data_IF_489534215419
#
_entry.id   IF_489534215419
#
_cell.length_a   1.000
_cell.length_b   1.000
_cell.length_c   1.000
_cell.angle_alpha   90.00
_cell.angle_beta   90.00
_cell.angle_gamma   90.00
#
_symmetry.space_group_name_H-M   'P 1'
#
loop_
_entity.id
_entity.type
_entity.pdbx_description
1 polymer ?
#
# COMPACT_ATOMS: atom_id res chain seq x y z
N UNK A 1 -3.88 -8.05 -38.03
CA UNK A 1 -4.44 -9.47 -37.24
C UNK A 1 -3.59 -9.61 -36.85
N UNK A 2 -4.26 -10.34 -35.48
CA UNK A 2 -3.03 -10.72 -34.13
C UNK A 2 -2.75 -12.56 -35.07
N UNK A 3 -1.84 -12.65 -35.08
CA UNK A 3 -1.63 -14.34 -35.36
C UNK A 3 -1.29 -15.10 -34.07
N UNK A 4 -1.44 -16.16 -34.24
CA UNK A 4 -1.34 -17.29 -32.65
C UNK A 4 -0.55 -16.55 -31.88
N UNK A 5 0.57 -16.41 -32.35
CA UNK A 5 2.12 -15.40 -31.09
C UNK A 5 1.77 -14.56 -30.93
N UNK A 6 0.94 -13.40 -31.06
CA UNK A 6 0.65 -12.42 -30.67
C UNK A 6 -0.44 -12.63 -29.68
N UNK A 7 -1.39 -13.20 -29.63
CA UNK A 7 -2.94 -13.89 -28.53
C UNK A 7 -2.17 -13.92 -27.82
N UNK A 8 -0.48 -14.81 -27.65
CA UNK A 8 -0.34 -15.70 -26.70
C UNK A 8 0.59 -14.88 -25.76
N UNK A 9 1.12 -13.42 -26.97
CA UNK A 9 1.59 -12.68 -25.77
C UNK A 9 0.98 -11.42 -25.27
N UNK A 10 0.35 -11.35 -25.64
CA UNK A 10 -1.10 -10.76 -25.57
C UNK A 10 -1.59 -11.02 -23.66
N UNK A 11 -1.99 -12.44 -24.06
CA UNK A 11 -2.54 -13.38 -22.64
C UNK A 11 -1.17 -13.03 -21.91
N UNK A 12 0.16 -13.11 -21.78
CA UNK A 12 1.29 -13.21 -21.09
C UNK A 12 0.91 -11.84 -20.52
N UNK A 13 0.88 -10.60 -21.18
CA UNK A 13 0.80 -9.84 -20.59
C UNK A 13 -0.53 -9.15 -19.69
N UNK A 14 -1.45 -9.97 -19.82
CA UNK A 14 -2.80 -9.63 -18.83
C UNK A 14 -2.62 -10.69 -17.96
N UNK A 15 -1.76 -11.74 -17.95
CA UNK A 15 -1.30 -12.19 -16.63
C UNK A 15 -0.44 -11.17 -15.42
N UNK A 16 0.48 -10.39 -16.46
CA UNK A 16 1.39 -9.47 -15.61
C UNK A 16 0.34 -7.95 -14.93
N UNK A 17 -0.51 -7.99 -15.94
CA UNK A 17 -1.46 -6.93 -15.27
C UNK A 17 -2.47 -7.60 -14.10
N UNK A 18 -2.56 -8.43 -14.03
CA UNK A 18 -3.08 -9.29 -12.42
C UNK A 18 -2.04 -8.89 -11.28
N UNK A 19 -0.77 -8.53 -11.80
CA UNK A 19 -0.36 -7.75 -10.85
C UNK A 19 -0.57 -6.27 -10.61
N UNK A 20 -1.36 -6.28 -9.16
CA UNK A 20 -2.14 -4.80 -8.82
C UNK A 20 -0.82 -4.53 -8.18
N UNK A 21 -0.81 -3.42 -8.21
CA UNK A 21 -0.11 -2.59 -7.04
C UNK A 21 -0.48 -1.97 -6.41
N UNK A 22 -1.88 -1.83 -6.65
CA UNK A 22 -2.95 -1.29 -5.09
C UNK A 22 -3.54 -2.19 -5.12
N UNK A 23 -4.51 -1.93 -3.66
CA UNK A 23 -5.79 -3.06 -3.50
C UNK A 23 -7.11 -3.00 -4.69
N UNK A 24 -7.55 -3.87 -4.35
CA UNK A 24 -9.11 -4.05 -5.51
C UNK A 24 -9.73 -3.09 -4.63
N UNK A 25 -10.21 -2.07 -5.46
CA UNK A 25 -11.16 -0.69 -4.90
C UNK A 25 -10.49 0.40 -5.08
N UNK A 26 -9.03 0.62 -5.37
CA UNK A 26 -8.42 1.72 -4.83
C UNK A 26 -7.71 1.50 -6.51
N UNK A 27 -7.62 3.30 -6.48
CA UNK A 27 -7.16 4.00 -7.59
C UNK A 27 -6.19 5.28 -7.46
N UNK A 28 -5.68 5.72 -8.44
CA UNK A 28 -4.97 7.22 -8.40
C UNK A 28 -5.57 7.72 -9.27
N UNK A 29 -6.08 9.44 -9.05
CA UNK A 29 -6.63 10.25 -9.63
C UNK A 29 -5.75 11.70 -9.03
N UNK A 30 -6.33 12.92 -9.68
CA UNK A 30 -6.22 13.72 -9.30
C UNK A 30 -6.51 13.94 -7.77
N UNK A 31 -5.94 14.88 -6.95
CA UNK A 31 -6.05 15.04 -5.61
C UNK A 31 -6.37 16.80 -5.66
N UNK A 32 -7.52 17.39 -4.52
CA UNK A 32 -7.69 18.63 -4.39
C UNK A 32 -6.67 18.85 -2.85
N UNK A 33 -5.66 18.28 -2.72
CA UNK A 33 -4.64 18.61 -1.38
C UNK A 33 -3.35 18.51 -2.20
N UNK A 34 -3.26 17.70 -3.06
CA UNK A 34 -1.80 17.89 -3.69
C UNK A 34 -1.58 16.45 -4.60
N UNK A 35 -1.08 17.30 -6.01
CA UNK A 35 -0.75 15.94 -7.39
C UNK A 35 -2.08 15.11 -7.22
N UNK A 36 -1.31 13.67 -7.34
CA UNK A 36 -2.34 12.72 -7.27
C UNK A 36 -2.40 12.02 -5.80
N UNK A 37 -3.87 11.43 -5.63
CA UNK A 37 -4.21 11.20 -4.57
C UNK A 37 -4.72 9.41 -4.68
N UNK A 38 -5.09 8.70 -3.37
CA UNK A 38 -5.48 7.46 -3.38
C UNK A 38 -6.56 7.67 -3.19
N UNK A 39 -7.66 7.19 -4.12
CA UNK A 39 -9.05 7.44 -3.77
C UNK A 39 -9.81 6.02 -4.14
N UNK A 40 -10.75 5.57 -3.34
CA UNK A 40 -11.51 4.36 -3.28
C UNK A 40 -12.73 4.88 -4.85
N UNK A 41 -13.12 2.84 -5.04
CA UNK A 41 -14.05 2.98 -6.03
C UNK A 41 -15.21 2.34 -5.75
N UNK A 42 -15.28 2.21 -4.65
CA UNK A 42 -16.46 1.81 -3.77
C UNK A 42 -16.47 1.97 -2.18
N UNK A 43 -16.97 1.67 -1.95
CA UNK A 43 -17.70 2.26 -0.01
C UNK A 43 -16.53 1.79 0.82
N UNK A 44 -15.87 1.98 1.56
CA UNK A 44 -14.96 1.52 2.60
C UNK A 44 -15.56 1.78 3.96
N UNK A 45 -15.93 0.56 5.01
CA UNK A 45 -16.13 0.96 6.04
C UNK A 45 -15.39 1.06 6.81
N UNK A 46 -15.52 1.73 8.23
CA UNK A 46 -14.23 1.82 9.66
C UNK A 46 -14.01 0.35 9.55
N UNK A 47 -12.45 0.54 9.99
CA UNK A 47 -11.81 -1.21 10.36
C UNK A 47 -11.70 -1.88 8.96
N UNK A 48 -11.99 -1.27 8.17
CA UNK A 48 -11.36 -2.09 6.77
C UNK A 48 -9.39 -2.14 6.82
N UNK A 49 -8.76 -3.14 6.44
CA UNK A 49 -7.48 -3.36 6.36
C UNK A 49 -6.97 -3.19 5.24
N UNK A 50 -6.56 -2.20 4.19
CA UNK A 50 -6.07 -2.65 2.96
C UNK A 50 -5.11 -2.60 2.58
N UNK A 51 -4.23 -3.31 3.84
CA UNK A 51 -2.69 -3.91 3.72
C UNK A 51 -2.06 -3.48 3.76
N UNK A 52 -0.92 -3.38 3.13
CA UNK A 52 0.74 -2.55 3.79
C UNK A 52 1.08 -1.65 2.80
N UNK A 53 0.77 -0.25 3.60
CA UNK A 53 1.30 1.05 3.17
C UNK A 53 2.72 1.15 3.09
N UNK A 54 3.31 0.88 4.02
CA UNK A 54 5.00 1.14 4.26
C UNK A 54 6.18 0.43 4.99
N UNK A 55 6.97 -0.52 4.85
CA UNK A 55 8.22 -0.91 5.39
C UNK A 55 9.26 -0.27 5.67
N UNK A 56 9.37 -0.02 7.15
CA UNK A 56 10.56 -0.08 8.01
C UNK A 56 11.69 -1.13 7.76
N UNK A 57 12.23 -0.87 7.12
CA UNK A 57 14.03 -1.54 6.91
C UNK A 57 15.08 -0.75 7.97
N UNK A 58 15.36 -1.27 9.25
CA UNK A 58 16.40 -0.58 9.81
C UNK A 58 16.23 1.21 9.89
N UNK A 59 16.98 1.99 9.65
CA UNK A 59 16.63 3.53 9.03
C UNK A 59 16.18 3.73 7.76
N UNK A 60 15.96 2.93 6.95
CA UNK A 60 15.30 2.57 5.56
C UNK A 60 13.73 2.58 5.93
N UNK A 61 12.92 3.52 5.77
CA UNK A 61 11.27 3.73 4.92
C UNK A 61 11.46 3.58 3.47
N UNK A 62 10.71 2.11 3.38
CA UNK A 62 10.03 1.81 1.64
C UNK A 62 8.65 2.30 2.18
N UNK A 63 7.96 2.54 0.92
CA UNK A 63 6.46 2.58 0.71
C UNK A 63 6.17 1.76 -0.77
N UNK A 64 4.89 1.30 -0.54
CA UNK A 64 4.19 0.68 -1.28
C UNK A 64 3.58 1.46 -2.19
N UNK A 65 3.39 1.07 -3.45
CA UNK A 65 2.32 2.18 -4.44
C UNK A 65 1.04 2.87 -3.28
N UNK A 66 0.44 2.47 -2.46
CA UNK A 66 -1.06 2.63 -1.46
C UNK A 66 0.11 3.55 -0.66
N UNK A 67 1.16 3.42 -0.20
CA UNK A 67 1.61 4.22 0.82
C UNK A 67 2.53 5.45 -0.05
N UNK A 68 3.01 5.63 -1.39
CA UNK A 68 3.11 6.60 -2.05
C UNK A 68 2.30 7.44 -2.21
N UNK A 69 1.23 7.26 -2.49
CA UNK A 69 0.09 8.02 -3.19
C UNK A 69 -1.17 8.36 -1.91
N UNK A 70 -1.02 8.06 -1.08
CA UNK A 70 -1.84 8.50 0.08
C UNK A 70 -1.57 10.18 0.88
N UNK A 71 -2.24 11.03 0.34
CA UNK A 71 -2.00 12.71 0.98
C UNK A 71 -2.19 12.99 2.64
N UNK A 72 -1.80 13.62 2.83
CA UNK A 72 -1.65 14.14 4.57
C UNK A 72 -2.74 14.75 4.69
N UNK A 73 -3.57 14.57 5.66
CA UNK A 73 -4.52 15.51 6.05
C UNK A 73 -4.57 15.10 7.61
N UNK A 74 -4.61 16.41 8.16
CA UNK A 74 -5.13 17.02 9.75
C UNK A 74 -6.34 16.17 9.93
N UNK A 75 -7.28 15.57 9.23
CA UNK A 75 -8.10 15.38 9.46
C UNK A 75 -8.70 13.86 8.55
N UNK A 76 -7.74 12.71 9.15
CA UNK A 76 -7.51 11.90 8.07
C UNK A 76 -8.42 10.58 8.19
N UNK A 77 -9.00 9.98 6.99
CA UNK A 77 -9.94 8.80 7.05
C UNK A 77 -9.29 7.24 7.17
N UNK A 78 -7.84 7.44 7.22
CA UNK A 78 -7.10 6.26 7.44
C UNK A 78 -6.14 6.59 8.76
N UNK A 79 -5.34 5.45 9.12
CA UNK A 79 -4.60 5.23 9.88
C UNK A 79 -3.43 4.24 9.86
N UNK A 80 -2.31 4.53 9.99
CA UNK A 80 -1.15 3.43 9.59
C UNK A 80 -0.88 2.34 11.56
N UNK A 81 -1.23 1.05 11.15
CA UNK A 81 -1.30 0.11 12.17
C UNK A 81 -0.19 -0.60 11.74
N UNK A 82 1.01 -0.55 13.24
CA UNK A 82 2.45 -1.30 13.03
C UNK A 82 2.16 -2.64 13.06
N UNK A 83 2.97 -3.33 12.40
CA UNK A 83 2.56 -4.95 12.51
C UNK A 83 4.17 -5.24 12.81
N UNK A 84 4.74 -6.42 12.80
CA UNK A 84 6.07 -6.87 13.19
C UNK A 84 5.67 -7.95 12.21
N UNK A 85 6.49 -8.33 10.84
CA UNK A 85 6.91 -9.48 10.01
C UNK A 85 7.92 -10.40 10.93
N UNK A 86 6.86 -11.59 11.03
CA UNK A 86 7.58 -12.78 12.00
C UNK A 86 8.87 -13.53 10.74
N UNK A 87 9.42 -13.74 11.66
CA UNK A 87 10.75 -14.30 10.30
C UNK A 87 10.02 -15.61 9.56
N UNK A 88 9.01 -15.84 10.31
CA UNK A 88 8.65 -17.16 9.48
C UNK A 88 8.06 -16.49 8.41
N UNK A 89 6.93 -15.57 8.11
CA UNK A 89 6.20 -14.69 7.27
C UNK A 89 7.68 -14.45 6.15
N UNK A 90 8.42 -13.76 6.46
CA UNK A 90 9.72 -13.30 6.01
C UNK A 90 10.08 -14.83 4.93
N UNK A 91 10.45 -15.97 5.77
CA UNK A 91 11.27 -17.02 4.78
C UNK A 91 10.16 -17.79 3.78
N UNK A 92 8.95 -17.21 3.89
CA UNK A 92 8.31 -17.81 2.77
C UNK A 92 8.06 -16.98 1.91
N UNK A 93 9.10 -15.72 1.67
CA UNK A 93 9.37 -15.12 0.32
C UNK A 93 11.26 -15.21 -0.01
N UNK A 94 10.93 -16.56 0.25
CA UNK A 94 12.35 -17.18 0.23
C UNK A 94 12.98 -17.43 -0.86
N UNK A 95 13.63 -15.93 -1.24
CA UNK A 95 14.60 -16.00 -1.89
C UNK A 95 15.91 -15.37 -0.78
N UNK A 96 15.23 -15.20 -0.27
CA UNK A 96 16.11 -14.32 0.96
C UNK A 96 16.99 -15.13 1.90
N UNK A 97 18.35 -14.85 2.03
CA UNK A 97 19.02 -15.47 2.98
C UNK A 97 18.38 -15.43 4.60
N UNK A 98 17.96 -16.43 5.36
CA UNK A 98 17.30 -15.96 6.21
C UNK A 98 18.58 -15.74 7.16
N UNK A 99 19.44 -16.62 7.60
CA UNK A 99 20.37 -16.93 8.95
C UNK A 99 21.62 -15.96 8.88
N UNK A 100 22.03 -14.88 7.71
CA UNK A 100 23.12 -14.31 7.40
C UNK A 100 22.38 -12.93 8.03
N UNK A 101 21.43 -12.21 8.05
CA UNK A 101 21.02 -11.17 8.13
C UNK A 101 19.96 -11.22 9.37
N UNK A 102 20.18 -9.96 10.24
CA UNK A 102 19.48 -9.92 11.73
C UNK A 102 18.24 -8.70 10.77
N UNK A 103 17.23 -8.77 9.88
CA UNK A 103 16.73 -8.02 9.58
C UNK A 103 15.38 -7.58 10.70
N UNK A 104 15.64 -6.43 10.74
CA UNK A 104 14.80 -5.85 11.77
C UNK A 104 13.78 -4.97 10.87
N UNK A 105 12.98 -5.75 10.94
CA UNK A 105 11.67 -4.57 9.86
C UNK A 105 10.38 -4.82 10.58
N UNK A 106 9.47 -3.41 10.34
CA UNK A 106 8.37 -3.24 11.01
C UNK A 106 7.22 -2.97 9.66
N UNK A 107 5.95 -3.87 9.44
CA UNK A 107 5.28 -3.54 8.06
C UNK A 107 4.10 -2.70 8.83
N UNK A 108 3.66 -1.70 7.89
CA UNK A 108 2.35 -1.07 8.50
C UNK A 108 1.90 -0.95 7.70
N UNK A 109 0.26 -1.15 8.47
CA UNK A 109 -0.92 -1.14 7.57
C UNK A 109 -1.94 -0.45 7.63
N UNK A 110 -2.51 0.43 6.20
CA UNK A 110 -3.56 1.49 6.20
C UNK A 110 -4.81 0.60 6.31
N UNK A 111 -5.54 0.97 7.50
CA UNK A 111 -6.19 0.62 8.03
C UNK A 111 -7.66 1.93 7.89
N UNK A 112 -9.35 1.34 7.78
CA UNK A 112 -10.03 3.05 7.71
C UNK A 112 -10.38 2.76 8.87
N UNK A 113 -10.78 4.38 9.28
CA UNK A 113 -10.67 4.61 10.34
C UNK A 113 -12.12 4.90 10.62
N UNK A 114 -12.22 5.79 9.71
CA UNK A 114 -13.72 6.37 9.33
C UNK A 114 -14.79 5.92 8.10
N UNK A 115 -15.94 5.71 7.75
CA UNK A 115 -16.83 5.27 6.70
C UNK A 115 -15.81 6.33 5.31
N UNK A 116 -15.35 5.78 4.09
CA UNK A 116 -15.54 6.07 3.10
C UNK A 116 -16.09 5.93 1.48
N UNK A 117 -16.74 6.85 1.06
CA UNK A 117 -17.70 6.54 0.19
C UNK A 117 -17.07 7.14 -1.23
N UNK A 118 -17.52 5.60 -2.03
CA UNK A 118 -16.91 5.85 -3.43
C UNK A 118 -16.70 7.06 -3.83
N UNK A 119 -15.30 6.89 -4.40
CA UNK A 119 -14.93 8.54 -5.18
C UNK A 119 -13.81 9.58 -4.28
N UNK A 120 -14.24 8.89 -3.00
CA UNK A 120 -13.49 9.61 -2.18
C UNK A 120 -12.01 9.59 -1.91
N UNK A 121 -11.34 10.44 -1.44
CA UNK A 121 -10.21 10.49 -1.58
C UNK A 121 -9.82 10.08 0.04
N UNK A 122 -8.63 9.27 0.08
CA UNK A 122 -8.50 8.61 1.34
C UNK A 122 -7.06 9.08 1.79
N UNK A 123 -6.90 9.38 3.01
CA UNK A 123 -5.89 10.84 3.62
C UNK A 123 -5.75 9.67 5.01
N UNK A 124 -4.12 10.23 5.10
CA UNK A 124 -3.59 9.65 6.09
C UNK A 124 -2.58 10.72 7.01
N UNK A 125 -2.50 10.89 8.36
CA UNK A 125 -1.77 11.76 9.24
C UNK A 125 -0.14 11.22 9.03
N UNK A 126 0.52 11.67 9.05
CA UNK A 126 1.92 11.00 8.86
C UNK A 126 2.10 11.44 10.06
N UNK A 127 2.34 10.33 10.69
CA UNK A 127 2.94 10.28 12.23
C UNK A 127 4.12 9.54 12.74
N UNK A 128 5.14 9.26 11.38
CA UNK A 128 6.78 8.46 11.56
C UNK A 128 7.34 9.41 12.31
N UNK A 129 7.46 10.66 11.89
CA UNK A 129 7.71 11.68 12.38
C UNK A 129 7.25 12.68 13.33
N UNK A 130 6.81 12.11 14.21
CA UNK A 130 5.86 12.77 14.77
C UNK A 130 6.46 14.26 15.61
N UNK A 131 6.24 15.19 15.47
CA UNK A 131 6.93 16.24 15.98
C UNK A 131 6.27 16.65 17.19
N UNK A 132 5.60 16.30 17.86
CA UNK A 132 5.10 16.10 18.96
C UNK A 132 6.05 15.27 19.53
N UNK A 133 6.58 14.58 19.46
CA UNK A 133 7.72 13.86 20.04
C UNK A 133 8.65 13.90 20.46
N UNK A 134 9.54 15.04 20.29
CA UNK A 134 10.56 15.65 20.25
C UNK A 134 10.88 15.81 21.71
#
# INVERSE_FOLDING_TARGET
>A
MMNDKDIKEHHDLDKLSHYQPLPSGLTVADSRISGQGLFTTRKLVAGTDLGMSHVELGKLLLRTPMGGFINHSINPNCVKVKSLLTRQEWNHRTDLPNDKYDLNFTKWNLMVIDDIEEGEELTLKYKLYDPEKK
#
